data_IF_085527981361
#
_entry.id   IF_085527981361
#
_cell.length_a   1.000
_cell.length_b   1.000
_cell.length_c   1.000
_cell.angle_alpha   90.00
_cell.angle_beta   90.00
_cell.angle_gamma   90.00
#
_symmetry.space_group_name_H-M   'P 1'
#
loop_
_entity.id
_entity.type
_entity.pdbx_description
1 polymer ?
#
# COMPACT_ATOMS: atom_id res chain seq x y z
N UNK A 1 -4.84 12.90 -4.62
CA UNK A 1 -5.77 12.49 -2.55
C UNK A 1 -7.10 12.77 -3.07
N UNK A 2 -7.71 11.70 -3.16
CA UNK A 2 -9.70 12.47 -3.70
C UNK A 2 -10.17 12.26 -2.49
N UNK A 3 -11.35 13.40 -1.95
CA UNK A 3 -12.05 13.27 -0.81
C UNK A 3 -13.67 13.47 -1.21
N UNK A 4 -14.08 12.50 -1.06
CA UNK A 4 -15.72 12.40 -1.67
C UNK A 4 -16.22 12.15 -0.23
N UNK A 5 -17.98 12.41 -0.39
CA UNK A 5 -18.88 12.41 -0.06
C UNK A 5 -20.00 11.32 -0.28
N UNK A 6 -19.20 10.91 -1.71
CA UNK A 6 -20.71 9.86 -2.20
C UNK A 6 -21.17 8.71 -1.32
N UNK A 7 -22.56 8.18 -1.96
CA UNK A 7 -22.58 6.56 -1.31
C UNK A 7 -21.81 5.76 -2.07
N UNK A 8 -21.24 5.88 -3.04
CA UNK A 8 -20.21 4.81 -3.69
C UNK A 8 -19.41 4.86 -2.90
N UNK A 9 -18.49 6.12 -2.40
CA UNK A 9 -17.02 6.07 -1.82
C UNK A 9 -16.96 5.55 -0.21
N UNK A 10 -18.47 5.10 0.15
CA UNK A 10 -18.63 4.81 1.32
C UNK A 10 -19.11 3.29 0.89
N UNK A 11 -19.62 3.21 0.35
CA UNK A 11 -19.07 1.42 -0.06
C UNK A 11 -18.14 0.85 -0.25
N UNK A 12 -17.14 1.34 -1.04
CA UNK A 12 -16.00 1.15 -1.44
C UNK A 12 -14.98 1.09 0.10
N UNK A 13 -15.22 1.96 0.88
CA UNK A 13 -14.78 2.22 2.45
C UNK A 13 -15.30 0.80 3.00
N UNK A 14 -16.33 0.26 2.86
CA UNK A 14 -17.02 -0.80 3.84
C UNK A 14 -16.51 -1.97 3.26
N UNK A 15 -17.21 -2.10 1.67
CA UNK A 15 -17.18 -3.40 1.00
C UNK A 15 -15.31 -3.76 0.86
N UNK A 16 -14.40 -2.65 0.30
CA UNK A 16 -13.09 -2.94 -0.02
C UNK A 16 -12.13 -2.26 1.00
N UNK A 17 -12.46 -1.68 2.11
CA UNK A 17 -11.82 -1.02 2.66
C UNK A 17 -10.18 -0.41 1.82
N UNK A 18 -10.75 0.60 1.06
CA UNK A 18 -10.03 1.96 0.38
C UNK A 18 -10.37 2.73 0.65
N UNK A 19 -9.68 3.84 1.11
CA UNK A 19 -9.69 5.24 2.03
C UNK A 19 -9.73 5.20 3.55
N UNK A 20 -9.76 6.25 4.10
CA UNK A 20 -10.00 6.18 5.60
C UNK A 20 -11.20 7.02 5.60
N UNK A 21 -12.50 6.90 6.74
CA UNK A 21 -13.72 7.83 7.11
C UNK A 21 -12.84 8.66 8.17
N UNK A 22 -13.05 10.10 7.55
CA UNK A 22 -12.85 11.12 8.34
C UNK A 22 -11.64 11.47 8.80
N UNK A 23 -11.12 11.48 10.26
CA UNK A 23 -10.19 11.74 10.92
C UNK A 23 -9.57 9.95 11.52
N UNK A 24 -8.25 9.79 11.90
CA UNK A 24 -8.11 8.26 11.86
C UNK A 24 -8.82 7.78 13.03
N UNK A 25 -9.51 7.07 13.18
CA UNK A 25 -10.47 6.80 14.35
C UNK A 25 -11.26 7.09 15.09
N UNK A 26 -12.25 8.25 14.36
CA UNK A 26 -12.89 8.84 14.48
C UNK A 26 -13.88 9.08 13.40
N UNK A 27 -14.42 7.63 13.41
CA UNK A 27 -15.45 7.06 12.00
C UNK A 27 -16.50 8.21 11.82
N UNK A 28 -17.16 8.21 13.22
CA UNK A 28 -18.68 8.24 13.80
C UNK A 28 -18.99 9.66 13.36
N UNK A 29 -17.72 10.91 12.78
CA UNK A 29 -17.72 12.37 12.66
C UNK A 29 -17.60 12.85 11.44
N UNK A 30 -17.36 12.14 10.58
CA UNK A 30 -17.31 12.21 9.29
C UNK A 30 -17.84 11.96 7.70
N UNK A 31 -18.29 12.93 7.54
CA UNK A 31 -19.27 12.57 6.37
C UNK A 31 -18.67 12.13 4.33
N UNK A 32 -17.26 11.98 4.64
CA UNK A 32 -16.43 12.06 3.90
C UNK A 32 -15.58 10.54 3.66
N UNK A 33 -14.74 10.05 3.13
CA UNK A 33 -13.91 9.27 2.53
C UNK A 33 -12.90 9.87 1.48
N UNK A 34 -11.56 9.89 2.53
CA UNK A 34 -10.32 9.95 1.86
C UNK A 34 -10.06 8.72 1.32
N UNK A 35 -9.49 9.34 0.34
CA UNK A 35 -8.35 8.04 -0.86
C UNK A 35 -6.98 8.42 -1.06
N UNK A 36 -5.76 7.99 -0.11
CA UNK A 36 -4.30 8.33 -0.81
C UNK A 36 -4.76 8.11 -2.00
N UNK A 37 -2.98 8.76 -1.86
CA UNK A 37 -2.52 8.38 -3.57
C UNK A 37 -2.47 7.51 -4.49
N UNK A 38 -2.17 6.34 -4.05
CA UNK A 38 -2.32 4.80 -4.67
C UNK A 38 -3.52 4.56 -4.75
N UNK A 39 -4.75 4.73 -3.70
CA UNK A 39 -5.67 4.10 -3.28
C UNK A 39 -6.41 4.96 -4.81
N UNK A 40 -6.59 6.19 -5.01
CA UNK A 40 -6.87 7.41 -5.99
C UNK A 40 -6.91 6.91 -7.34
N UNK A 41 -5.27 6.35 -7.71
CA UNK A 41 -4.67 5.90 -8.71
C UNK A 41 -5.22 4.70 -9.13
N UNK A 42 -5.40 3.67 -8.18
CA UNK A 42 -5.85 2.31 -8.88
C UNK A 42 -7.58 2.73 -8.81
N UNK A 43 -8.43 2.85 -8.31
CA UNK A 43 -9.69 3.55 -8.66
C UNK A 43 -9.74 4.01 -10.22
N UNK A 44 -9.39 5.20 -10.67
CA UNK A 44 -9.29 5.73 -11.26
C UNK A 44 -8.75 4.95 -12.62
N UNK A 45 -7.54 4.08 -12.51
CA UNK A 45 -7.14 2.76 -13.50
C UNK A 45 -8.41 2.14 -13.55
N UNK A 46 -8.72 2.00 -12.14
CA UNK A 46 -9.80 0.85 -12.60
C UNK A 46 -11.44 1.24 -13.71
N UNK A 47 -11.31 2.39 -13.24
CA UNK A 47 -12.48 3.17 -14.26
C UNK A 47 -11.93 3.22 -15.35
N UNK A 48 -11.04 3.09 -15.83
CA UNK A 48 -10.57 3.29 -17.50
C UNK A 48 -10.73 4.89 -17.89
N UNK A 49 -10.45 5.87 -16.27
CA UNK A 49 -9.64 7.38 -16.38
C UNK A 49 -8.30 7.42 -16.77
N UNK A 50 -7.66 7.11 -16.47
CA UNK A 50 -6.28 6.70 -16.56
C UNK A 50 -5.55 5.31 -17.26
N UNK A 51 -4.77 5.07 -18.11
CA UNK A 51 -3.84 3.90 -18.80
C UNK A 51 -2.92 3.74 -18.52
N UNK A 52 -2.15 4.62 -17.40
CA UNK A 52 -0.47 4.40 -16.96
C UNK A 52 -0.79 4.90 -15.32
N UNK A 53 0.11 3.60 -15.08
CA UNK A 53 0.37 3.87 -13.77
C UNK A 53 1.36 3.93 -12.99
N UNK A 54 2.24 4.57 -12.53
CA UNK A 54 3.49 4.67 -11.74
C UNK A 54 4.23 3.16 -11.28
N UNK A 55 5.02 2.52 -11.16
CA UNK A 55 5.98 1.52 -10.39
C UNK A 55 5.44 1.35 -9.41
N UNK A 56 5.14 1.85 -8.55
CA UNK A 56 5.03 1.88 -7.19
C UNK A 56 3.50 1.58 -6.72
N UNK A 57 2.26 2.50 -7.80
CA UNK A 57 0.91 2.27 -8.14
C UNK A 57 0.49 0.66 -8.64
N UNK A 58 1.67 0.54 -9.99
CA UNK A 58 1.16 -1.04 -10.12
C UNK A 58 1.38 -2.03 -9.33
N UNK A 59 2.39 -1.92 -8.38
CA UNK A 59 2.70 -3.06 -7.61
C UNK A 59 1.42 -2.93 -6.38
N UNK A 60 0.65 -1.71 -6.27
CA UNK A 60 -0.47 -1.71 -5.58
C UNK A 60 -1.60 -2.05 -5.61
N UNK A 61 -1.63 -2.03 -7.19
CA UNK A 61 -2.84 -2.29 -7.98
C UNK A 61 -2.32 -4.52 -8.03
N UNK A 62 -1.17 -4.35 -8.37
CA UNK A 62 -1.32 -5.92 -8.13
C UNK A 62 -1.24 -6.73 -6.82
N UNK A 63 -1.08 -5.96 -5.77
CA UNK A 63 -1.86 -6.82 -4.10
C UNK A 63 -2.76 -6.37 -4.24
N UNK A 64 -3.78 -5.63 -4.95
CA UNK A 64 -5.26 -5.13 -4.59
C UNK A 64 -5.99 -6.09 -5.15
N UNK A 65 -5.66 -6.53 -6.78
CA UNK A 65 -5.99 -7.44 -7.92
C UNK A 65 -5.82 -8.58 -7.26
N UNK A 66 -4.62 -8.88 -6.41
CA UNK A 66 -4.99 -10.51 -5.79
C UNK A 66 -5.65 -10.49 -4.59
N UNK A 67 -6.52 -9.80 -4.25
CA UNK A 67 -7.16 -10.46 -3.01
C UNK A 67 -6.36 -9.45 -1.79
N UNK A 68 -5.34 -8.88 -1.76
CA UNK A 68 -4.89 -8.20 -0.40
C UNK A 68 -5.65 -6.85 -0.02
N UNK A 69 -5.71 -6.91 1.29
CA UNK A 69 -5.99 -5.43 1.85
C UNK A 69 -4.65 -4.91 1.62
N UNK A 70 -4.22 -3.71 1.12
CA UNK A 70 -3.25 -2.97 1.04
C UNK A 70 -3.29 -1.81 1.82
N UNK A 71 -2.95 -0.65 2.75
CA UNK A 71 -3.07 0.45 3.14
C UNK A 71 -1.49 1.38 3.59
N UNK A 72 -1.44 2.49 3.87
CA UNK A 72 -0.56 3.45 3.65
C UNK A 72 0.55 2.38 4.88
N UNK A 73 2.14 2.42 4.48
CA UNK A 73 3.01 2.05 5.71
C UNK A 73 3.16 2.88 6.54
N UNK A 74 2.92 4.20 6.61
CA UNK A 74 3.65 5.56 7.08
C UNK A 74 4.03 5.36 8.26
N UNK A 75 2.72 4.28 8.97
CA UNK A 75 3.46 4.33 10.85
C UNK A 75 4.10 3.49 11.19
N UNK A 76 4.45 2.54 10.49
CA UNK A 76 5.25 1.25 9.80
C UNK A 76 7.26 2.09 9.85
N UNK A 77 6.69 3.13 8.57
CA UNK A 77 8.45 3.46 8.16
C UNK A 77 8.48 2.72 6.62
N UNK A 78 7.36 2.20 6.42
CA UNK A 78 7.13 1.67 4.97
C UNK A 78 6.09 2.63 3.77
N UNK A 79 6.33 1.91 2.77
CA UNK A 79 5.39 2.66 1.65
C UNK A 79 4.35 2.17 2.01
N UNK A 80 3.89 0.95 2.10
CA UNK A 80 2.86 0.14 2.38
C UNK A 80 2.64 -0.73 3.43
N UNK A 81 1.46 -1.32 4.32
CA UNK A 81 1.27 -2.44 4.91
C UNK A 81 0.06 -3.23 4.34
N UNK A 82 0.16 -4.81 4.40
CA UNK A 82 -0.36 -5.61 3.23
C UNK A 82 -1.08 -6.23 4.63
N UNK A 83 -2.24 -7.22 4.73
CA UNK A 83 -2.96 -7.94 5.42
C UNK A 83 -2.95 -9.04 4.59
N UNK A 84 -3.67 -9.77 5.26
CA UNK A 84 -3.69 -11.28 4.44
C UNK A 84 -5.32 -11.08 3.92
N UNK A 85 -4.93 -12.15 2.70
CA UNK A 85 -5.86 -12.34 1.72
C UNK A 85 -7.01 -12.75 2.72
N UNK A 86 -8.61 -12.41 2.45
CA UNK A 86 -9.84 -12.57 3.14
C UNK A 86 -9.95 -11.56 4.24
N UNK A 87 -8.70 -10.88 4.61
CA UNK A 87 -9.33 -9.85 6.29
C UNK A 87 -10.48 -9.08 6.15
N UNK A 88 -10.91 -9.51 6.98
CA UNK A 88 -12.17 -8.50 7.54
C UNK A 88 -11.77 -7.96 8.66
N UNK A 89 -12.47 -6.24 8.48
CA UNK A 89 -11.78 -5.62 9.40
C UNK A 89 -11.74 -5.91 10.93
N UNK A 90 -12.50 -6.21 11.10
CA UNK A 90 -13.85 -6.54 12.87
C UNK A 90 -12.35 -8.19 13.54
N UNK A 91 -11.84 -8.83 12.65
CA UNK A 91 -10.90 -9.83 13.14
C UNK A 91 -9.53 -9.27 13.87
N UNK A 92 -9.75 -7.95 14.08
CA UNK A 92 -8.33 -7.36 15.13
C UNK A 92 -6.80 -7.81 14.64
N UNK A 93 -6.80 -8.42 13.38
CA UNK A 93 -5.65 -8.77 12.63
C UNK A 93 -4.76 -7.89 12.51
N UNK A 94 -3.39 -8.04 12.70
CA UNK A 94 -2.78 -7.10 12.30
C UNK A 94 -1.89 -7.15 10.93
N UNK A 95 -1.47 -5.93 10.16
CA UNK A 95 -0.96 -6.06 9.31
C UNK A 95 0.60 -6.64 9.55
N UNK A 96 0.76 -7.56 8.26
CA UNK A 96 1.65 -8.65 8.98
C UNK A 96 3.34 -8.30 7.73
N UNK A 97 2.90 -7.81 7.01
CA UNK A 97 4.02 -7.51 6.12
C UNK A 97 3.92 -5.65 5.86
N UNK A 98 5.29 -5.27 5.88
CA UNK A 98 5.78 -3.98 5.28
C UNK A 98 5.94 -3.93 4.03
N UNK A 99 5.77 -3.01 3.03
CA UNK A 99 6.40 -3.03 1.68
C UNK A 99 7.09 -2.04 1.85
N UNK A 100 8.32 -2.14 0.67
CA UNK A 100 9.49 -1.01 1.09
C UNK A 100 10.40 -1.18 -0.35
N UNK A 101 9.87 0.24 -1.76
CA UNK A 101 10.31 0.32 -2.64
C UNK A 101 11.69 1.29 -2.61
N UNK A 102 13.08 0.73 -2.00
CA UNK A 102 13.96 1.15 -2.33
C UNK A 102 14.62 1.01 -3.41
N UNK A 103 14.38 1.94 -5.11
CA UNK A 103 15.57 1.87 -5.55
C UNK A 103 16.88 1.34 -5.92
N UNK A 104 17.53 1.76 -4.43
CA UNK A 104 18.66 1.27 -4.45
C UNK A 104 19.00 0.71 -3.03
N UNK A 105 18.97 -0.65 -2.29
CA UNK A 105 19.07 -0.83 -1.01
C UNK A 105 20.89 -1.11 -0.65
N UNK A 106 21.39 0.23 -0.35
CA UNK A 106 22.69 -0.05 0.21
C UNK A 106 22.28 -1.11 1.66
N UNK A 107 23.51 -1.08 2.26
CA UNK A 107 23.45 -1.95 3.35
C UNK A 107 22.78 -1.19 4.88
N UNK A 108 22.73 0.17 4.68
CA UNK A 108 22.71 1.09 5.96
C UNK A 108 21.17 1.47 5.36
N UNK A 109 20.49 2.07 4.59
CA UNK A 109 18.61 1.08 4.50
C UNK A 109 18.39 0.47 4.28
N UNK A 110 18.86 -1.00 3.89
CA UNK A 110 18.76 -2.09 4.61
C UNK A 110 18.24 -2.46 6.11
N UNK A 111 19.48 -2.09 7.04
CA UNK A 111 19.65 -2.06 8.67
C UNK A 111 18.42 -1.48 9.04
N UNK A 112 18.27 -0.09 8.19
CA UNK A 112 17.66 0.45 9.06
C UNK A 112 16.17 0.25 8.48
N UNK A 113 15.71 -0.31 7.53
CA UNK A 113 13.96 -1.30 7.09
C UNK A 113 14.13 -2.25 8.84
N UNK A 114 15.19 -2.90 8.10
CA UNK A 114 14.68 -4.34 8.76
C UNK A 114 14.61 -4.24 10.65
N UNK A 115 15.53 -3.03 11.12
CA UNK A 115 15.05 -2.19 12.69
C UNK A 115 13.98 -1.98 12.88
N UNK A 116 13.53 -0.82 11.85
CA UNK A 116 12.41 -0.37 12.01
C UNK A 116 11.10 -1.40 12.11
N UNK A 117 11.18 -2.24 11.29
CA UNK A 117 9.72 -3.71 11.00
C UNK A 117 10.26 -4.47 11.71
N UNK A 118 11.56 -4.93 12.17
CA UNK A 118 11.38 -5.91 13.67
C UNK A 118 10.64 -4.97 15.50
N UNK A 119 11.21 -3.70 15.38
CA UNK A 119 10.67 -3.09 16.15
C UNK A 119 9.15 -3.10 16.48
N UNK A 120 8.29 -3.35 15.15
CA UNK A 120 6.61 -3.66 14.87
C UNK A 120 6.18 -4.65 14.51
N UNK A 121 6.74 -5.49 15.05
CA UNK A 121 6.88 -7.38 14.56
C UNK A 121 6.36 -7.67 13.32
N UNK A 122 6.84 -6.74 12.06
CA UNK A 122 6.36 -7.45 11.32
C UNK A 122 7.29 -7.43 10.07
N UNK A 123 6.89 -8.80 9.01
CA UNK A 123 8.24 -8.45 7.55
C UNK A 123 8.55 -8.00 6.60
N UNK A 124 9.23 -7.49 6.62
CA UNK A 124 9.32 -6.52 4.87
C UNK A 124 9.56 -7.35 3.92
N UNK A 125 9.07 -6.48 2.68
CA UNK A 125 9.20 -7.31 1.48
C UNK A 125 9.83 -6.17 0.76
N UNK A 126 10.68 -6.54 -0.08
CA UNK A 126 11.24 -5.71 -1.26
C UNK A 126 10.91 -6.14 -2.30
N UNK A 127 10.28 -5.64 -3.06
CA UNK A 127 10.05 -6.02 -4.72
C UNK A 127 11.52 -5.92 -5.80
N UNK A 128 11.82 -6.66 -6.01
CA UNK A 128 12.50 -6.62 -7.49
C UNK A 128 12.00 -6.62 -8.57
N UNK A 129 12.25 -5.52 -9.75
CA UNK A 129 11.68 -5.83 -10.84
C UNK A 129 12.97 -6.37 -11.47
N UNK A 130 12.90 -7.75 -11.99
CA UNK A 130 13.70 -8.23 -13.26
C UNK A 130 13.87 -7.65 -14.31
N UNK A 131 14.97 -6.68 -14.54
CA UNK A 131 15.37 -5.55 -15.92
C UNK A 131 16.07 -7.27 -16.46
N UNK A 132 15.70 -6.80 -18.10
CA UNK A 132 16.40 -8.03 -18.97
C UNK A 132 18.05 -7.03 -19.28
N UNK A 133 18.45 -6.43 -18.60
CA UNK A 133 20.14 -6.10 -18.62
C UNK A 133 20.36 -7.16 -18.17
N UNK A 134 21.26 -7.55 -18.73
CA UNK A 134 22.25 -8.75 -18.50
C UNK A 134 23.61 -8.02 -17.70
N UNK A 135 23.53 -8.11 -16.30
CA UNK A 135 24.25 -7.22 -15.80
C UNK A 135 25.69 -8.46 -15.53
N UNK A 136 26.45 -7.88 -16.75
CA UNK A 136 27.76 -8.06 -16.62
C UNK A 136 28.65 -6.59 -16.70
N UNK A 137 29.61 -6.56 -15.64
CA UNK A 137 30.65 -5.52 -15.62
C UNK A 137 29.74 -4.60 -15.36
N UNK A 138 30.12 -4.49 -13.32
CA UNK A 138 30.31 -3.48 -12.34
C UNK A 138 31.39 -3.88 -11.15
N UNK A 139 32.02 -5.32 -11.36
CA UNK A 139 32.97 -5.77 -10.35
C UNK A 139 34.10 -5.99 -11.01
N UNK A 140 34.72 -5.12 -11.81
CA UNK A 140 36.56 -5.20 -12.25
C UNK A 140 36.95 -4.18 -11.40
#
# INVERSE_FOLDING_TARGET
>A
MIISLSREAYRIYNEYWLGTKGAYKKEEFSPYVIFDRYESEYILYKLGKINQLREDSEIFTLFRDSGYIVKTGYKYGGIFRIYGLNYKRDNREHSKYIFNINRVLNSIELQRIVRVTEGVNKIPIFPYRKTNKRYREQFT
#
